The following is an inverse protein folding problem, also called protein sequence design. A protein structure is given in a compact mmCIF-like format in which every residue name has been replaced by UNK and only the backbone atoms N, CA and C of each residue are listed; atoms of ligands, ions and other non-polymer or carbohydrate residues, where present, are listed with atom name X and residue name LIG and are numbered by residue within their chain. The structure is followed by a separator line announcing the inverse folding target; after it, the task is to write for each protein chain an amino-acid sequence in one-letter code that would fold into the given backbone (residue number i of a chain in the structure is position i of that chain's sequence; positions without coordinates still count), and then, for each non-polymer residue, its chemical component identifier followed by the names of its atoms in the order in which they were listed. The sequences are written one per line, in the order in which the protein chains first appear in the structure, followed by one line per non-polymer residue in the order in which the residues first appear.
data_IF_539271815587
#
_entry.id   IF_539271815587
#
_cell.length_a   1.000
_cell.length_b   1.000
_cell.length_c   1.000
_cell.angle_alpha   90.00
_cell.angle_beta   90.00
_cell.angle_gamma   90.00
#
_symmetry.space_group_name_H-M   'P 1'
#
loop_
_entity.id
_entity.type
_entity.pdbx_description
1 polymer ?
2 non-polymer ?
3 water ?
#
# COMPACT_ATOMS: atom_id res chain seq x y z
N UNK A 1 -3.95 -17.95 22.35
CA UNK A 1 -5.06 -17.05 21.91
C UNK A 1 -4.72 -16.33 20.63
N UNK A 2 -3.59 -15.58 20.61
CA UNK A 2 -3.22 -14.96 19.32
C UNK A 2 -2.89 -16.01 18.25
N UNK A 3 -2.34 -17.14 18.68
CA UNK A 3 -2.07 -18.28 17.78
C UNK A 3 -3.35 -18.87 17.15
N UNK A 4 -4.38 -19.09 17.96
CA UNK A 4 -5.70 -19.52 17.44
C UNK A 4 -6.30 -18.44 16.56
N UNK A 5 -6.09 -17.19 16.96
CA UNK A 5 -6.59 -16.15 16.06
C UNK A 5 -5.82 -16.16 14.75
N UNK A 6 -4.51 -16.37 14.79
CA UNK A 6 -3.72 -16.42 13.56
C UNK A 6 -4.19 -17.59 12.68
N UNK A 7 -4.41 -18.77 13.29
CA UNK A 7 -4.91 -19.94 12.55
C UNK A 7 -6.15 -19.54 11.74
N UNK A 8 -7.11 -18.85 12.35
CA UNK A 8 -8.38 -18.49 11.68
C UNK A 8 -8.26 -17.49 10.50
N UNK A 9 -7.38 -16.53 10.67
CA UNK A 9 -7.12 -15.56 9.66
C UNK A 9 -6.32 -16.26 8.51
N UNK A 10 -5.35 -17.13 8.82
CA UNK A 10 -4.65 -17.87 7.78
C UNK A 10 -5.63 -18.75 7.00
N UNK A 11 -6.52 -19.42 7.74
CA UNK A 11 -7.54 -20.20 7.11
C UNK A 11 -8.42 -19.37 6.18
N UNK A 12 -8.81 -18.16 6.58
CA UNK A 12 -9.64 -17.32 5.72
C UNK A 12 -8.84 -16.94 4.46
N UNK A 13 -7.56 -16.65 4.66
CA UNK A 13 -6.74 -16.21 3.55
C UNK A 13 -6.37 -17.35 2.61
N UNK A 14 -6.15 -18.54 3.17
CA UNK A 14 -5.95 -19.75 2.37
C UNK A 14 -7.18 -20.07 1.50
N UNK A 15 -8.39 -19.89 2.03
CA UNK A 15 -9.61 -20.13 1.24
C UNK A 15 -9.85 -19.08 0.16
N UNK A 16 -9.62 -17.81 0.47
CA UNK A 16 -9.79 -16.73 -0.50
C UNK A 16 -8.89 -16.95 -1.73
N UNK A 17 -7.64 -17.31 -1.45
CA UNK A 17 -6.65 -17.71 -2.45
C UNK A 17 -7.28 -18.79 -3.37
N UNK A 18 -7.68 -19.90 -2.78
CA UNK A 18 -8.38 -20.99 -3.49
C UNK A 18 -9.40 -20.53 -4.50
N UNK A 19 -10.25 -19.60 -4.07
CA UNK A 19 -11.35 -19.07 -4.86
C UNK A 19 -11.04 -17.86 -5.68
N UNK A 20 -9.83 -17.31 -5.56
CA UNK A 20 -9.40 -16.24 -6.45
C UNK A 20 -9.56 -16.72 -7.89
N UNK A 21 -9.98 -15.82 -8.75
CA UNK A 21 -10.15 -16.09 -10.18
C UNK A 21 -8.81 -16.49 -10.76
N UNK A 22 -8.81 -17.11 -11.94
CA UNK A 22 -7.54 -17.72 -12.44
C UNK A 22 -6.44 -16.71 -12.85
N UNK A 23 -6.81 -15.45 -13.08
CA UNK A 23 -5.80 -14.39 -13.27
C UNK A 23 -4.82 -14.23 -12.09
N UNK A 24 -5.23 -14.66 -10.88
CA UNK A 24 -4.48 -14.54 -9.62
C UNK A 24 -3.81 -15.89 -9.27
N UNK A 25 -3.87 -16.81 -10.24
CA UNK A 25 -3.32 -18.14 -10.09
C UNK A 25 -2.28 -18.40 -11.16
N UNK A 26 -1.35 -19.31 -10.85
CA UNK A 26 -0.37 -19.82 -11.81
C UNK A 26 0.28 -21.10 -11.29
N UNK A 27 0.59 -22.02 -12.22
CA UNK A 27 1.26 -23.27 -11.89
C UNK A 27 2.79 -23.17 -11.97
N UNK A 28 3.31 -22.06 -12.48
CA UNK A 28 4.77 -21.92 -12.70
C UNK A 28 5.52 -21.78 -11.36
N UNK A 29 6.67 -22.43 -11.20
CA UNK A 29 7.56 -22.06 -10.10
C UNK A 29 8.44 -20.89 -10.59
N UNK A 30 8.29 -19.72 -9.93
CA UNK A 30 8.95 -18.49 -10.36
C UNK A 30 10.29 -18.30 -9.63
N UNK A 31 11.16 -17.47 -10.19
CA UNK A 31 12.46 -17.23 -9.59
C UNK A 31 12.34 -16.57 -8.22
N UNK A 32 13.10 -17.08 -7.28
CA UNK A 32 13.10 -16.62 -5.92
C UNK A 32 13.92 -15.35 -5.80
N UNK A 33 13.33 -14.29 -5.31
CA UNK A 33 14.03 -13.05 -5.05
C UNK A 33 13.73 -12.53 -3.65
N UNK A 34 14.71 -12.59 -2.76
CA UNK A 34 14.56 -12.23 -1.34
C UNK A 34 14.49 -10.70 -1.18
N UNK A 35 13.48 -10.25 -0.42
CA UNK A 35 13.21 -8.80 -0.22
C UNK A 35 12.96 -8.57 1.27
N UNK A 36 12.94 -7.30 1.72
CA UNK A 36 12.73 -6.99 3.15
C UNK A 36 11.55 -7.74 3.80
N UNK A 37 11.72 -8.12 5.07
CA UNK A 37 10.78 -9.05 5.74
C UNK A 37 9.29 -8.75 5.51
N UNK A 38 8.82 -7.52 5.75
CA UNK A 38 7.39 -7.35 5.80
C UNK A 38 6.85 -7.64 4.37
N UNK A 39 7.60 -7.19 3.36
CA UNK A 39 7.18 -7.38 1.95
C UNK A 39 7.17 -8.86 1.57
N UNK A 40 8.26 -9.54 1.91
CA UNK A 40 8.51 -10.95 1.58
C UNK A 40 7.35 -11.79 2.09
N UNK A 41 6.80 -11.34 3.21
CA UNK A 41 5.87 -12.23 3.93
C UNK A 41 4.50 -11.85 3.47
N UNK A 42 4.21 -10.56 3.41
CA UNK A 42 2.91 -10.16 2.86
C UNK A 42 2.66 -10.73 1.40
N UNK A 43 3.68 -10.61 0.52
CA UNK A 43 3.65 -11.26 -0.80
C UNK A 43 3.21 -12.75 -0.79
N UNK A 44 3.93 -13.59 -0.04
CA UNK A 44 3.76 -15.04 0.00
C UNK A 44 2.33 -15.36 0.36
N UNK A 45 1.89 -14.78 1.48
CA UNK A 45 0.57 -14.93 2.08
C UNK A 45 -0.57 -14.50 1.17
N UNK A 46 -0.46 -13.32 0.56
CA UNK A 46 -1.54 -12.81 -0.25
C UNK A 46 -1.60 -13.40 -1.64
N UNK A 47 -0.46 -13.77 -2.21
CA UNK A 47 -0.45 -14.15 -3.64
C UNK A 47 0.48 -15.31 -3.84
N UNK A 48 0.21 -16.42 -3.13
CA UNK A 48 1.08 -17.56 -2.96
C UNK A 48 1.55 -18.21 -4.30
N UNK A 49 0.77 -18.18 -5.38
CA UNK A 49 1.30 -18.85 -6.59
C UNK A 49 2.57 -18.24 -7.14
N UNK A 50 2.82 -17.00 -6.77
CA UNK A 50 3.82 -16.19 -7.44
C UNK A 50 5.15 -16.15 -6.68
N UNK A 51 5.16 -16.76 -5.51
CA UNK A 51 6.24 -16.57 -4.55
C UNK A 51 6.55 -17.81 -3.79
N UNK A 52 5.81 -18.88 -4.06
CA UNK A 52 5.99 -20.12 -3.30
C UNK A 52 6.04 -21.26 -4.31
N UNK A 53 6.91 -22.24 -4.08
CA UNK A 53 6.88 -23.43 -4.95
C UNK A 53 5.51 -24.13 -4.81
N UNK A 54 4.90 -24.54 -5.93
CA UNK A 54 3.55 -25.16 -5.93
C UNK A 54 3.40 -26.20 -4.81
N UNK A 55 4.43 -27.03 -4.69
CA UNK A 55 4.48 -28.15 -3.73
C UNK A 55 4.26 -27.74 -2.28
N UNK A 56 4.67 -26.51 -1.94
CA UNK A 56 4.61 -26.02 -0.55
C UNK A 56 3.36 -25.16 -0.19
N UNK A 57 2.44 -24.93 -1.13
CA UNK A 57 1.29 -24.06 -0.86
C UNK A 57 0.21 -24.87 -0.17
N UNK A 58 0.11 -24.65 1.14
CA UNK A 58 -0.64 -25.51 2.03
C UNK A 58 -1.19 -24.57 3.10
N UNK A 59 -2.43 -24.79 3.56
CA UNK A 59 -3.01 -23.90 4.57
C UNK A 59 -2.05 -23.67 5.73
N UNK A 60 -1.47 -24.78 6.20
CA UNK A 60 -0.42 -24.85 7.22
C UNK A 60 0.85 -24.01 6.96
N UNK A 61 1.25 -23.87 5.69
CA UNK A 61 2.52 -23.20 5.44
C UNK A 61 2.26 -21.70 5.45
N UNK A 62 1.05 -21.34 5.03
CA UNK A 62 0.54 -19.97 5.07
C UNK A 62 0.35 -19.40 6.50
N UNK A 63 -0.12 -20.25 7.41
CA UNK A 63 -0.16 -19.95 8.84
C UNK A 63 1.21 -19.71 9.40
N UNK A 64 2.17 -20.55 9.01
CA UNK A 64 3.55 -20.45 9.48
C UNK A 64 4.21 -19.10 9.10
N UNK A 65 4.00 -18.65 7.85
CA UNK A 65 4.47 -17.34 7.34
C UNK A 65 3.73 -16.19 8.00
N UNK A 66 2.44 -16.38 8.26
CA UNK A 66 1.66 -15.37 8.96
C UNK A 66 2.19 -15.28 10.39
N UNK A 67 2.54 -16.41 10.98
CA UNK A 67 3.09 -16.32 12.35
C UNK A 67 4.45 -15.61 12.37
N UNK A 68 5.31 -15.92 11.40
CA UNK A 68 6.64 -15.26 11.35
C UNK A 68 6.46 -13.76 11.20
N UNK A 69 5.56 -13.39 10.31
CA UNK A 69 5.28 -12.00 10.09
C UNK A 69 4.71 -11.30 11.34
N UNK A 70 3.71 -11.92 11.97
CA UNK A 70 3.20 -11.40 13.24
C UNK A 70 4.28 -11.18 14.32
N UNK A 71 5.14 -12.17 14.55
CA UNK A 71 6.18 -12.12 15.57
C UNK A 71 7.11 -10.95 15.32
N UNK A 72 7.56 -10.84 14.06
CA UNK A 72 8.42 -9.76 13.62
C UNK A 72 7.83 -8.38 13.85
N UNK A 73 6.56 -8.19 13.47
CA UNK A 73 5.91 -6.91 13.62
C UNK A 73 5.66 -6.65 15.12
N UNK A 74 5.22 -7.67 15.83
CA UNK A 74 5.01 -7.55 17.29
C UNK A 74 6.34 -7.22 18.00
N UNK A 75 7.38 -7.99 17.70
CA UNK A 75 8.76 -7.67 18.16
C UNK A 75 9.13 -6.18 17.88
N UNK A 76 8.97 -5.71 16.64
CA UNK A 76 9.27 -4.31 16.32
C UNK A 76 8.34 -3.21 16.94
N UNK A 77 7.03 -3.46 16.99
CA UNK A 77 6.13 -2.50 17.70
C UNK A 77 6.46 -2.41 19.19
N UNK A 78 6.71 -3.56 19.83
CA UNK A 78 7.16 -3.61 21.24
C UNK A 78 8.42 -2.71 21.48
N UNK A 79 9.45 -2.85 20.64
CA UNK A 79 10.71 -2.08 20.75
C UNK A 79 10.49 -0.59 20.86
N UNK A 80 9.58 -0.08 20.04
CA UNK A 80 9.33 1.32 20.05
C UNK A 80 8.22 1.75 21.02
N UNK A 81 7.42 0.80 21.49
CA UNK A 81 6.21 1.13 22.23
C UNK A 81 6.20 0.27 23.49
N UNK A 82 5.34 -0.73 23.60
CA UNK A 82 5.35 -1.60 24.78
C UNK A 82 4.57 -2.82 24.32
N UNK A 83 4.65 -3.89 25.10
CA UNK A 83 4.11 -5.20 24.74
C UNK A 83 2.57 -5.21 24.56
N UNK A 84 1.84 -4.48 25.41
CA UNK A 84 0.38 -4.46 25.28
C UNK A 84 -0.08 -3.66 24.05
N UNK A 85 0.52 -2.50 23.78
CA UNK A 85 0.17 -1.79 22.57
C UNK A 85 0.42 -2.63 21.33
N UNK A 86 1.56 -3.34 21.34
CA UNK A 86 1.99 -4.26 20.28
C UNK A 86 0.96 -5.36 20.06
N UNK A 87 0.62 -6.08 21.15
CA UNK A 87 -0.43 -7.09 21.09
C UNK A 87 -1.69 -6.58 20.36
N UNK A 88 -2.18 -5.40 20.74
CA UNK A 88 -3.41 -4.78 20.21
C UNK A 88 -3.31 -4.33 18.75
N UNK A 89 -2.11 -3.85 18.39
CA UNK A 89 -1.83 -3.42 17.04
C UNK A 89 -1.83 -4.61 16.10
N UNK A 90 -1.22 -5.72 16.53
CA UNK A 90 -1.12 -6.88 15.67
C UNK A 90 -2.51 -7.55 15.49
N UNK A 91 -3.31 -7.58 16.56
CA UNK A 91 -4.70 -7.99 16.45
C UNK A 91 -5.45 -7.17 15.44
N UNK A 92 -5.29 -5.86 15.49
CA UNK A 92 -5.85 -5.06 14.45
C UNK A 92 -5.40 -5.51 13.06
N UNK A 93 -4.10 -5.73 12.88
CA UNK A 93 -3.57 -6.10 11.55
C UNK A 93 -4.23 -7.39 11.08
N UNK A 94 -4.13 -8.44 11.92
CA UNK A 94 -4.81 -9.72 11.68
C UNK A 94 -6.28 -9.57 11.25
N UNK A 95 -7.09 -8.85 12.02
CA UNK A 95 -8.49 -8.51 11.67
C UNK A 95 -8.69 -7.90 10.28
N UNK A 96 -7.77 -7.04 9.86
CA UNK A 96 -7.92 -6.37 8.59
C UNK A 96 -7.34 -7.11 7.37
N UNK A 97 -6.64 -8.21 7.54
CA UNK A 97 -5.93 -8.76 6.39
C UNK A 97 -6.83 -9.25 5.26
N UNK A 98 -7.99 -9.91 5.59
CA UNK A 98 -8.86 -10.40 4.52
C UNK A 98 -9.31 -9.22 3.64
N UNK A 99 -9.68 -8.15 4.30
CA UNK A 99 -10.18 -6.89 3.65
C UNK A 99 -9.13 -6.24 2.68
N UNK A 100 -7.89 -6.23 3.18
CA UNK A 100 -6.75 -5.67 2.46
C UNK A 100 -6.41 -6.58 1.28
N UNK A 101 -6.55 -7.89 1.50
CA UNK A 101 -6.41 -8.76 0.35
C UNK A 101 -7.38 -8.41 -0.76
N UNK A 102 -8.67 -8.20 -0.43
CA UNK A 102 -9.63 -7.76 -1.44
C UNK A 102 -9.24 -6.46 -2.10
N UNK A 103 -8.81 -5.49 -1.31
CA UNK A 103 -8.47 -4.21 -1.89
C UNK A 103 -7.26 -4.38 -2.85
N UNK A 104 -6.30 -5.19 -2.45
CA UNK A 104 -5.09 -5.38 -3.27
C UNK A 104 -5.39 -6.06 -4.61
N UNK A 105 -6.45 -6.88 -4.65
CA UNK A 105 -6.87 -7.46 -5.92
C UNK A 105 -7.36 -6.32 -6.78
N UNK A 106 -8.09 -5.40 -6.17
CA UNK A 106 -8.60 -4.32 -6.97
C UNK A 106 -7.45 -3.40 -7.50
N UNK A 107 -6.39 -3.29 -6.72
CA UNK A 107 -5.24 -2.41 -7.11
C UNK A 107 -4.50 -3.09 -8.28
N UNK A 108 -4.54 -4.43 -8.29
CA UNK A 108 -3.93 -5.18 -9.40
C UNK A 108 -4.70 -4.99 -10.67
N UNK A 109 -6.02 -4.91 -10.53
CA UNK A 109 -6.94 -4.69 -11.63
C UNK A 109 -6.73 -3.28 -12.17
N UNK A 110 -6.56 -2.31 -11.28
CA UNK A 110 -6.30 -0.94 -11.74
C UNK A 110 -4.95 -0.84 -12.43
N UNK A 111 -3.94 -1.51 -11.87
CA UNK A 111 -2.60 -1.52 -12.52
C UNK A 111 -2.63 -2.10 -13.97
N UNK A 112 -3.17 -3.30 -14.15
CA UNK A 112 -3.36 -3.85 -15.49
C UNK A 112 -4.14 -2.87 -16.40
N UNK A 113 -5.23 -2.31 -15.90
CA UNK A 113 -6.09 -1.51 -16.78
C UNK A 113 -5.40 -0.22 -17.15
N UNK A 114 -4.56 0.29 -16.25
CA UNK A 114 -3.88 1.54 -16.45
C UNK A 114 -2.55 1.56 -17.18
N UNK A 115 -2.06 0.38 -17.54
CA UNK A 115 -0.67 0.25 -18.02
C UNK A 115 -0.59 -0.57 -19.31
N UNK A 116 -0.48 0.14 -20.44
CA UNK A 116 -0.45 -0.47 -21.76
C UNK A 116 0.75 -1.44 -21.80
N UNK A 117 1.80 -1.14 -21.04
CA UNK A 117 2.94 -2.05 -20.94
C UNK A 117 2.78 -3.35 -20.12
N UNK A 118 1.72 -3.51 -19.31
CA UNK A 118 1.60 -4.77 -18.55
C UNK A 118 1.07 -5.97 -19.38
N UNK A 119 1.80 -7.12 -19.38
CA UNK A 119 1.56 -8.40 -20.04
C UNK A 119 0.53 -9.29 -19.32
N UNK A 120 0.48 -9.19 -18.00
CA UNK A 120 -0.43 -9.97 -17.17
C UNK A 120 -0.22 -9.58 -15.72
N UNK A 121 -1.10 -10.09 -14.85
CA UNK A 121 -0.98 -9.82 -13.45
C UNK A 121 0.25 -10.46 -12.82
N UNK A 122 0.69 -11.62 -13.31
CA UNK A 122 1.86 -12.24 -12.67
C UNK A 122 3.02 -11.26 -12.55
N UNK A 123 3.20 -10.44 -13.59
CA UNK A 123 4.30 -9.45 -13.63
C UNK A 123 4.21 -8.29 -12.62
N UNK A 124 3.01 -7.69 -12.56
CA UNK A 124 2.65 -6.71 -11.54
C UNK A 124 2.89 -7.25 -10.14
N UNK A 125 2.29 -8.40 -9.88
CA UNK A 125 2.37 -9.02 -8.60
C UNK A 125 3.85 -9.25 -8.23
N UNK A 126 4.64 -9.75 -9.15
CA UNK A 126 6.02 -10.09 -8.90
C UNK A 126 7.00 -8.94 -8.74
N UNK A 127 6.85 -7.89 -9.54
CA UNK A 127 7.95 -6.97 -9.71
C UNK A 127 7.54 -5.51 -9.85
N UNK A 128 6.26 -5.21 -9.91
CA UNK A 128 5.86 -3.82 -10.08
C UNK A 128 6.01 -3.00 -8.75
N UNK A 129 6.78 -1.91 -8.76
CA UNK A 129 7.15 -1.28 -7.49
C UNK A 129 5.98 -0.60 -6.82
N UNK A 130 5.17 0.14 -7.63
CA UNK A 130 3.83 0.60 -7.18
C UNK A 130 3.08 -0.43 -6.32
N UNK A 131 3.07 -1.66 -6.80
CA UNK A 131 2.35 -2.67 -6.11
C UNK A 131 3.00 -3.17 -4.85
N UNK A 132 4.33 -3.29 -4.85
CA UNK A 132 5.04 -3.70 -3.62
C UNK A 132 4.77 -2.59 -2.58
N UNK A 133 4.88 -1.32 -2.96
CA UNK A 133 4.62 -0.19 -2.04
C UNK A 133 3.26 -0.30 -1.34
N UNK A 134 2.24 -0.66 -2.10
CA UNK A 134 0.83 -0.59 -1.65
C UNK A 134 0.58 -1.78 -0.77
N UNK A 135 1.21 -2.87 -1.14
CA UNK A 135 1.05 -3.97 -0.26
C UNK A 135 1.42 -3.54 1.20
N UNK A 136 2.59 -2.90 1.35
CA UNK A 136 3.18 -2.72 2.67
C UNK A 136 2.44 -1.58 3.31
N UNK A 137 2.13 -0.54 2.54
CA UNK A 137 1.32 0.58 2.94
C UNK A 137 -0.03 0.18 3.58
N UNK A 138 -0.77 -0.73 2.94
CA UNK A 138 -2.07 -1.09 3.49
C UNK A 138 -1.94 -1.70 4.89
N UNK A 139 -0.88 -2.47 5.14
CA UNK A 139 -0.52 -3.00 6.47
C UNK A 139 -0.03 -1.87 7.44
N UNK A 140 0.99 -1.10 7.05
CA UNK A 140 1.44 0.06 7.83
C UNK A 140 0.31 1.07 8.21
N UNK A 141 -0.63 1.32 7.29
CA UNK A 141 -1.81 2.11 7.61
C UNK A 141 -2.65 1.58 8.81
N UNK A 142 -2.85 0.27 8.93
CA UNK A 142 -3.63 -0.29 10.04
C UNK A 142 -2.88 0.09 11.33
N UNK A 143 -1.55 -0.07 11.30
CA UNK A 143 -0.70 0.30 12.44
C UNK A 143 -0.84 1.80 12.76
N UNK A 144 -0.84 2.68 11.75
CA UNK A 144 -1.07 4.08 12.02
C UNK A 144 -2.44 4.31 12.70
N UNK A 145 -3.48 3.68 12.15
CA UNK A 145 -4.85 3.78 12.71
C UNK A 145 -4.94 3.27 14.16
N UNK A 146 -4.02 2.40 14.56
CA UNK A 146 -3.95 1.95 15.97
C UNK A 146 -3.37 3.03 16.90
N UNK A 147 -2.78 4.05 16.30
CA UNK A 147 -2.09 5.09 17.05
C UNK A 147 -0.57 4.96 17.04
N UNK A 148 -0.02 3.98 16.35
CA UNK A 148 1.41 3.73 16.35
C UNK A 148 2.07 4.76 15.45
N UNK A 149 3.27 5.14 15.77
CA UNK A 149 3.86 6.26 15.08
C UNK A 149 5.34 6.11 14.70
N UNK A 150 5.93 5.01 15.09
CA UNK A 150 7.30 4.75 14.85
C UNK A 150 7.54 3.59 13.87
N UNK A 151 7.22 2.39 14.32
CA UNK A 151 7.53 1.26 13.48
C UNK A 151 6.83 1.36 12.11
N UNK A 152 5.66 2.00 12.08
CA UNK A 152 4.89 2.06 10.84
C UNK A 152 5.58 3.02 9.85
N UNK A 153 6.22 4.06 10.37
CA UNK A 153 7.04 4.92 9.51
C UNK A 153 8.29 4.16 9.01
N UNK A 154 8.84 3.26 9.83
CA UNK A 154 10.09 2.52 9.51
C UNK A 154 9.83 1.45 8.44
N UNK A 155 8.68 0.77 8.54
CA UNK A 155 8.18 -0.03 7.38
C UNK A 155 8.20 0.65 6.03
N UNK A 156 7.59 1.84 5.95
CA UNK A 156 7.45 2.61 4.73
C UNK A 156 8.84 3.14 4.30
N UNK A 157 9.73 3.35 5.27
CA UNK A 157 11.11 3.67 4.92
C UNK A 157 11.83 2.47 4.23
N UNK A 158 11.44 1.24 4.53
CA UNK A 158 11.87 0.09 3.73
C UNK A 158 11.33 0.24 2.29
N UNK A 159 10.03 0.47 2.15
CA UNK A 159 9.46 0.85 0.82
C UNK A 159 10.21 1.98 0.09
N UNK A 160 10.59 2.98 0.88
CA UNK A 160 11.10 4.22 0.36
C UNK A 160 12.41 3.87 -0.34
N UNK A 161 13.21 3.06 0.32
CA UNK A 161 14.53 2.66 -0.15
C UNK A 161 14.47 1.64 -1.31
N UNK A 162 13.64 0.62 -1.17
CA UNK A 162 13.43 -0.33 -2.23
C UNK A 162 12.84 0.26 -3.52
N UNK A 163 11.95 1.24 -3.41
CA UNK A 163 11.19 1.60 -4.58
C UNK A 163 11.27 3.07 -4.89
N UNK A 164 11.83 3.84 -3.96
CA UNK A 164 11.88 5.32 -4.14
C UNK A 164 10.47 5.97 -4.13
N UNK A 165 9.49 5.22 -3.64
CA UNK A 165 8.13 5.74 -3.45
C UNK A 165 7.94 6.01 -1.98
N UNK A 166 7.38 7.16 -1.64
CA UNK A 166 7.40 7.62 -0.23
C UNK A 166 5.94 7.97 0.19
N UNK A 167 5.31 6.98 0.81
CA UNK A 167 3.95 7.09 1.30
C UNK A 167 3.97 7.02 2.82
N UNK A 168 3.54 8.10 3.43
CA UNK A 168 3.43 8.13 4.85
C UNK A 168 2.29 7.23 5.23
N UNK A 169 2.50 6.37 6.22
CA UNK A 169 1.46 5.45 6.60
C UNK A 169 0.11 6.01 7.10
N UNK A 170 -0.01 7.33 7.35
CA UNK A 170 -1.28 7.92 7.85
C UNK A 170 -2.16 8.35 6.70
N UNK A 171 -1.57 8.34 5.51
CA UNK A 171 -2.32 8.61 4.30
C UNK A 171 -3.50 7.68 4.19
N UNK A 172 -4.66 8.18 3.71
CA UNK A 172 -5.81 7.28 3.61
C UNK A 172 -6.10 7.05 2.12
N UNK A 173 -5.91 5.82 1.66
CA UNK A 173 -6.09 5.52 0.23
C UNK A 173 -7.06 4.38 -0.07
N UNK A 174 -8.03 4.63 -0.92
CA UNK A 174 -9.02 3.58 -1.24
C UNK A 174 -8.47 2.63 -2.33
N UNK A 175 -9.31 1.69 -2.84
CA UNK A 175 -8.89 0.73 -3.85
C UNK A 175 -8.81 1.18 -5.29
N UNK A 176 -8.57 0.19 -6.15
CA UNK A 176 -8.26 0.41 -7.54
C UNK A 176 -7.19 1.52 -7.69
N UNK A 177 -6.22 1.50 -6.78
CA UNK A 177 -5.14 2.47 -6.71
C UNK A 177 -3.95 1.96 -7.53
N UNK A 178 -3.35 2.86 -8.29
CA UNK A 178 -2.17 2.53 -9.12
C UNK A 178 -1.14 3.68 -9.24
N UNK A 179 0.07 3.40 -8.79
CA UNK A 179 1.23 4.31 -8.96
C UNK A 179 2.07 3.72 -10.12
N UNK A 180 2.18 4.39 -11.26
CA UNK A 180 3.00 3.80 -12.33
C UNK A 180 4.40 4.37 -12.32
N UNK A 181 5.40 3.48 -12.36
CA UNK A 181 6.85 3.83 -12.32
C UNK A 181 7.32 4.22 -10.90
N UNK A 182 6.85 5.35 -10.42
CA UNK A 182 6.70 5.61 -8.97
C UNK A 182 7.87 6.35 -8.34
N UNK A 183 9.01 6.40 -9.05
CA UNK A 183 10.15 6.98 -8.39
C UNK A 183 9.84 8.44 -8.07
N UNK A 184 10.12 8.88 -6.85
CA UNK A 184 9.90 10.36 -6.59
C UNK A 184 8.50 10.63 -6.09
N UNK A 185 7.69 9.58 -5.96
CA UNK A 185 6.33 9.79 -5.45
C UNK A 185 6.37 10.06 -3.98
N UNK A 186 5.61 11.04 -3.54
CA UNK A 186 5.55 11.32 -2.08
C UNK A 186 4.11 11.66 -1.69
N UNK A 187 3.61 10.93 -0.70
CA UNK A 187 2.22 11.12 -0.27
C UNK A 187 2.20 11.38 1.26
N UNK A 188 1.58 12.48 1.66
CA UNK A 188 1.69 13.02 3.02
C UNK A 188 0.77 12.36 4.04
N UNK A 189 1.11 12.59 5.32
CA UNK A 189 0.51 11.89 6.46
C UNK A 189 -1.00 12.09 6.50
N UNK A 190 -1.49 13.22 5.98
CA UNK A 190 -2.91 13.51 6.08
C UNK A 190 -3.54 13.53 4.69
N UNK A 191 -2.82 12.97 3.72
CA UNK A 191 -3.37 12.81 2.36
C UNK A 191 -4.62 11.91 2.39
N UNK A 192 -5.66 12.26 1.62
CA UNK A 192 -6.80 11.33 1.49
C UNK A 192 -7.00 11.13 -0.02
N UNK A 193 -7.03 9.89 -0.50
CA UNK A 193 -7.12 9.62 -1.94
C UNK A 193 -8.30 8.64 -2.15
N UNK A 194 -9.20 8.97 -3.07
CA UNK A 194 -10.36 8.15 -3.31
C UNK A 194 -10.08 7.00 -4.27
N UNK A 195 -11.14 6.52 -4.93
CA UNK A 195 -11.07 5.23 -5.68
C UNK A 195 -10.45 5.47 -7.05
N UNK A 196 -9.84 4.46 -7.67
CA UNK A 196 -9.41 4.58 -9.09
C UNK A 196 -8.44 5.75 -9.29
N UNK A 197 -7.57 5.97 -8.32
CA UNK A 197 -6.55 7.00 -8.46
C UNK A 197 -5.29 6.44 -9.20
N UNK A 198 -4.83 7.13 -10.22
CA UNK A 198 -3.66 6.67 -11.00
C UNK A 198 -2.63 7.77 -10.91
N UNK A 199 -1.45 7.42 -10.44
CA UNK A 199 -0.42 8.45 -10.14
C UNK A 199 0.90 8.08 -10.81
N UNK A 200 1.56 9.05 -11.44
CA UNK A 200 2.85 8.75 -12.08
C UNK A 200 4.06 9.11 -11.21
N UNK A 201 5.25 8.78 -11.71
CA UNK A 201 6.51 9.25 -11.14
C UNK A 201 6.53 10.77 -10.87
N UNK A 202 7.22 11.14 -9.81
CA UNK A 202 7.48 12.56 -9.49
C UNK A 202 6.28 13.43 -9.08
N UNK A 203 5.18 12.76 -8.72
CA UNK A 203 4.01 13.40 -8.16
C UNK A 203 4.17 13.50 -6.61
N UNK A 204 3.83 14.66 -6.08
CA UNK A 204 3.71 14.88 -4.65
C UNK A 204 2.26 15.28 -4.33
N UNK A 205 1.72 14.62 -3.31
CA UNK A 205 0.46 15.01 -2.69
C UNK A 205 0.89 15.14 -1.26
N UNK A 206 1.32 16.32 -0.87
CA UNK A 206 1.82 16.47 0.48
C UNK A 206 1.82 17.94 0.78
N UNK A 207 2.89 18.41 1.41
CA UNK A 207 2.99 19.82 1.78
C UNK A 207 4.49 20.19 1.81
N UNK A 208 4.74 21.51 1.71
CA UNK A 208 6.06 22.16 1.91
C UNK A 208 5.98 23.13 3.09
N UNK A 209 7.12 23.55 3.64
CA UNK A 209 7.08 24.51 4.76
C UNK A 209 8.21 25.53 4.67
N UNK A 210 7.88 26.75 4.25
CA UNK A 210 8.87 27.83 4.26
C UNK A 210 9.26 28.16 5.70
N UNK A 211 10.53 28.50 5.91
CA UNK A 211 11.05 28.76 7.26
C UNK A 211 10.52 30.05 7.92
N UNK A 212 10.17 29.93 9.20
CA UNK A 212 9.77 31.06 10.07
C UNK A 212 8.64 31.87 9.44
N UNK A 216 10.18 25.75 15.24
CA UNK A 216 9.61 24.40 15.44
C UNK A 216 8.14 24.38 14.97
N UNK A 217 7.95 23.88 13.78
CA UNK A 217 6.68 23.95 13.13
C UNK A 217 5.67 23.12 13.85
N UNK A 218 4.41 23.50 13.78
CA UNK A 218 3.40 22.76 14.53
C UNK A 218 3.34 21.32 14.09
N UNK A 219 3.11 20.42 15.03
CA UNK A 219 3.02 19.03 14.71
C UNK A 219 1.68 18.63 14.12
N UNK A 220 1.69 17.74 13.15
CA UNK A 220 0.44 17.12 12.70
C UNK A 220 -0.54 18.13 12.10
N UNK A 221 -1.85 17.89 12.28
CA UNK A 221 -3.01 18.62 11.68
C UNK A 221 -3.24 18.36 10.19
N UNK A 222 -4.51 18.46 9.76
CA UNK A 222 -4.85 18.18 8.35
C UNK A 222 -4.18 19.19 7.43
N UNK A 223 -3.26 18.71 6.60
CA UNK A 223 -2.43 19.68 5.84
C UNK A 223 -2.03 19.29 4.41
N UNK A 224 -2.53 18.13 3.97
CA UNK A 224 -2.16 17.49 2.69
C UNK A 224 -3.48 17.42 1.83
N UNK A 225 -3.41 17.23 0.49
CA UNK A 225 -4.67 17.18 -0.26
C UNK A 225 -5.65 16.04 0.07
N UNK A 226 -6.87 16.20 -0.41
CA UNK A 226 -7.92 15.20 -0.40
C UNK A 226 -8.30 15.11 -1.87
N UNK A 227 -8.20 13.91 -2.42
CA UNK A 227 -8.36 13.70 -3.85
C UNK A 227 -9.57 12.82 -4.05
N UNK A 228 -10.45 13.18 -4.98
CA UNK A 228 -11.66 12.37 -5.22
C UNK A 228 -11.42 11.07 -5.98
N UNK A 229 -12.45 10.59 -6.70
CA UNK A 229 -12.42 9.29 -7.37
C UNK A 229 -12.05 9.50 -8.84
N UNK A 230 -11.46 8.53 -9.53
CA UNK A 230 -11.12 8.71 -10.98
C UNK A 230 -10.20 9.92 -11.27
N UNK A 231 -9.22 10.15 -10.41
CA UNK A 231 -8.28 11.25 -10.62
C UNK A 231 -6.95 10.77 -11.23
N UNK A 232 -6.42 11.45 -12.24
CA UNK A 232 -5.09 11.12 -12.79
C UNK A 232 -4.16 12.30 -12.59
N UNK A 233 -2.99 12.02 -12.02
CA UNK A 233 -2.02 13.02 -11.73
C UNK A 233 -0.71 12.70 -12.49
N UNK A 234 -0.44 13.57 -13.47
CA UNK A 234 0.60 13.38 -14.46
C UNK A 234 1.98 13.58 -13.87
N UNK A 235 2.94 12.94 -14.54
CA UNK A 235 4.35 12.95 -14.21
C UNK A 235 4.82 14.35 -13.74
N UNK A 236 5.36 14.46 -12.53
CA UNK A 236 5.96 15.75 -12.06
C UNK A 236 5.08 16.76 -11.33
N UNK A 237 3.76 16.54 -11.36
CA UNK A 237 2.80 17.42 -10.70
C UNK A 237 3.00 17.48 -9.17
N UNK A 238 2.97 18.69 -8.60
CA UNK A 238 3.13 18.87 -7.17
C UNK A 238 1.85 19.48 -6.66
N UNK A 239 1.10 18.71 -5.89
CA UNK A 239 -0.22 19.13 -5.42
C UNK A 239 -0.06 19.35 -3.93
N UNK A 240 -0.14 20.62 -3.50
CA UNK A 240 0.30 20.96 -2.13
C UNK A 240 -0.75 21.69 -1.30
N UNK A 241 -0.74 21.44 0.01
CA UNK A 241 -1.62 22.12 0.98
C UNK A 241 -2.90 21.37 1.29
N UNK A 242 -3.69 21.91 2.22
CA UNK A 242 -4.99 21.32 2.57
C UNK A 242 -6.06 21.77 1.57
N UNK A 243 -6.00 21.19 0.39
CA UNK A 243 -6.83 21.63 -0.72
C UNK A 243 -7.68 20.45 -1.17
N UNK A 244 -8.71 20.68 -1.98
CA UNK A 244 -9.55 19.59 -2.49
C UNK A 244 -9.46 19.47 -4.00
N UNK A 245 -9.14 18.27 -4.45
CA UNK A 245 -9.22 17.95 -5.85
C UNK A 245 -10.47 17.09 -6.04
N UNK A 246 -11.39 17.53 -6.90
CA UNK A 246 -12.64 16.78 -7.08
C UNK A 246 -12.42 15.52 -7.88
N UNK A 247 -13.51 14.79 -8.15
CA UNK A 247 -13.49 13.57 -8.94
C UNK A 247 -13.38 13.86 -10.45
N UNK A 248 -12.90 12.88 -11.20
CA UNK A 248 -12.70 13.00 -12.66
C UNK A 248 -11.86 14.23 -13.02
N UNK A 249 -10.75 14.45 -12.31
CA UNK A 249 -9.79 15.49 -12.62
C UNK A 249 -8.58 14.80 -13.22
N UNK A 250 -8.03 15.37 -14.29
CA UNK A 250 -6.75 14.89 -14.82
C UNK A 250 -5.83 16.07 -14.70
N UNK A 251 -4.70 15.87 -14.06
CA UNK A 251 -3.76 16.95 -13.85
C UNK A 251 -2.55 16.69 -14.77
N UNK A 252 -2.12 17.73 -15.47
CA UNK A 252 -1.00 17.65 -16.39
C UNK A 252 0.38 17.40 -15.78
N UNK A 253 1.33 17.10 -16.66
CA UNK A 253 2.73 16.91 -16.27
C UNK A 253 3.34 18.23 -15.70
N UNK A 254 4.14 18.13 -14.64
CA UNK A 254 4.81 19.28 -14.05
C UNK A 254 3.91 20.42 -13.51
N UNK A 255 2.61 20.17 -13.40
CA UNK A 255 1.69 21.14 -12.82
C UNK A 255 1.98 21.39 -11.33
N UNK A 256 1.84 22.63 -10.91
CA UNK A 256 2.00 23.03 -9.52
C UNK A 256 0.60 23.43 -9.02
N UNK A 257 -0.02 22.56 -8.21
CA UNK A 257 -1.41 22.76 -7.72
C UNK A 257 -1.41 23.21 -6.25
N UNK A 258 -1.91 24.42 -6.01
CA UNK A 258 -1.96 24.92 -4.64
C UNK A 258 -3.32 25.41 -4.18
N UNK A 259 -4.30 25.43 -5.08
CA UNK A 259 -5.71 25.77 -4.73
C UNK A 259 -6.72 24.67 -5.17
N UNK A 260 -7.96 24.70 -4.65
CA UNK A 260 -8.96 23.66 -4.97
C UNK A 260 -9.14 23.45 -6.47
N UNK A 261 -9.44 22.20 -6.84
CA UNK A 261 -9.67 21.85 -8.24
C UNK A 261 -11.05 21.17 -8.33
N UNK A 262 -11.96 21.84 -9.03
CA UNK A 262 -13.34 21.37 -9.20
C UNK A 262 -13.39 20.06 -9.97
N UNK A 263 -14.34 19.20 -9.63
CA UNK A 263 -14.59 17.95 -10.36
C UNK A 263 -14.72 18.15 -11.88
N UNK A 264 -14.49 17.08 -12.62
CA UNK A 264 -14.73 17.04 -14.07
C UNK A 264 -13.89 18.00 -14.94
N UNK A 265 -12.66 18.28 -14.52
CA UNK A 265 -11.75 19.17 -15.24
C UNK A 265 -10.49 18.48 -15.79
N UNK A 266 -9.85 19.12 -16.76
CA UNK A 266 -8.47 18.84 -17.10
C UNK A 266 -7.61 20.07 -16.84
N UNK A 267 -6.54 19.87 -16.07
CA UNK A 267 -5.61 20.94 -15.74
C UNK A 267 -4.29 20.74 -16.49
N UNK A 268 -3.82 21.80 -17.14
CA UNK A 268 -2.52 21.80 -17.83
C UNK A 268 -2.13 23.26 -18.11
N UNK A 269 -1.00 23.47 -18.78
CA UNK A 269 -0.69 24.82 -19.29
C UNK A 269 0.01 24.79 -20.67
X LIG B 1 10.53 16.42 -10.98
X LIG B 1 10.01 17.23 -9.89
X LIG B 1 11.07 15.20 -10.41
X LIG B 1 11.60 17.12 -11.67
X LIG B 1 9.46 16.06 -11.92
X LIG C 1 -14.49 -23.24 4.75
X LIG C 1 -14.46 -22.80 6.15
X LIG C 1 -14.83 -22.08 3.89
X LIG C 1 -13.18 -23.82 4.40
X LIG C 1 -15.49 -24.31 4.57
X LIG D 1 4.64 17.58 5.87
X LIG D 1 3.58 18.46 6.25
X LIG D 1 4.48 17.11 4.48
X LIG D 1 5.97 18.18 6.02
X LIG D 1 4.46 16.44 6.75
X LIG E 1 8.36 -21.26 -0.33
X LIG E 1 7.78 -20.54 0.77
X LIG E 1 7.68 -21.18 -1.59
X LIG E 1 8.29 -22.62 0.00
X LIG E 1 9.75 -21.01 -0.55
#
# INVERSE_FOLDING_TARGET
AMDNYIYSIAHQLYEMYLQDEDAFHSKRDYPHKKVFTELQKLRKIFFPDFFMKHQKITESHIASELTKLVDYIKDSVTAYNDELFAHQCVMAILEKLPSIKRTLKTDLIAAYAGDPAAPGLSLIIRCYPGFQAVIVYRIAHVLYECGERYYCREMMESVHSYTSIDIHPGASIKGHFFIDHGVGVVIGETAIIGEWCRIYQSVTLGAMHFQEEGGVIKRGTKRHPTVGDYVTIGTGAKVLGNIIVGSHVRIGANCWIDRDVDSNQTVYISEHPTHFVKPCTTKGMKNDTEIIAIIPSSPLANSPSILEHHHHHH
SO4 S O1 O2 O3 O4
SO4 S O1 O2 O3 O4
SO4 S O1 O2 O3 O4
SO4 S O1 O2 O3 O4
#
